data_IF_204918034029
#
_entry.id   IF_204918034029
#
_cell.length_a   1.000
_cell.length_b   1.000
_cell.length_c   1.000
_cell.angle_alpha   90.00
_cell.angle_beta   90.00
_cell.angle_gamma   90.00
#
_symmetry.space_group_name_H-M   'P 1'
#
loop_
_entity.id
_entity.type
_entity.pdbx_description
1 polymer ?
#
# COMPACT_ATOMS: atom_id res chain seq x y z
N UNK A 1 -3.67 -29.46 -1.64
CA UNK A 1 -3.59 -27.87 -1.99
C UNK A 1 -2.92 -27.15 -0.37
N UNK A 2 -1.84 -26.36 -0.96
CA UNK A 2 -1.15 -26.24 0.50
C UNK A 2 -2.54 -24.67 1.01
N UNK A 3 -2.14 -24.75 2.12
CA UNK A 3 -3.36 -24.18 2.71
C UNK A 3 -3.12 -22.38 2.81
N UNK A 4 -1.88 -21.96 2.53
CA UNK A 4 -1.65 -20.40 1.96
C UNK A 4 -2.03 -20.00 0.22
N UNK A 5 -2.12 -21.38 -0.72
CA UNK A 5 -2.64 -21.54 -2.00
C UNK A 5 -4.28 -21.52 -1.79
N UNK A 6 -4.90 -22.11 -0.53
CA UNK A 6 -6.09 -22.21 -0.81
C UNK A 6 -6.86 -20.78 -0.01
N UNK A 7 -6.19 -20.03 0.58
CA UNK A 7 -6.55 -18.82 1.14
C UNK A 7 -6.41 -17.55 0.03
N UNK A 8 -5.46 -17.86 -0.48
CA UNK A 8 -4.92 -17.12 -1.47
C UNK A 8 -6.05 -17.01 -2.76
N UNK A 9 -6.42 -17.98 -2.93
CA UNK A 9 -7.65 -17.99 -3.89
C UNK A 9 -8.89 -17.52 -3.21
N UNK A 10 -9.22 -18.05 -2.24
CA UNK A 10 -10.46 -17.59 -1.48
C UNK A 10 -10.32 -15.65 -1.36
N UNK A 11 -9.23 -15.83 -0.97
CA UNK A 11 -9.08 -13.63 -1.13
C UNK A 11 -9.33 -12.98 -2.99
N UNK A 12 -8.63 -13.52 -3.65
CA UNK A 12 -8.92 -13.66 -5.02
C UNK A 12 -10.27 -13.91 -5.94
N UNK A 13 -10.98 -14.59 -5.27
CA UNK A 13 -12.36 -15.01 -5.50
C UNK A 13 -13.54 -13.94 -5.07
N UNK A 14 -13.26 -13.25 -3.42
CA UNK A 14 -13.86 -12.22 -2.94
C UNK A 14 -13.58 -11.10 -3.57
N UNK A 15 -12.27 -10.38 -4.12
CA UNK A 15 -12.31 -9.39 -4.67
C UNK A 15 -12.71 -9.49 -5.93
N UNK A 16 -12.65 -10.60 -6.98
CA UNK A 16 -13.69 -11.05 -8.66
C UNK A 16 -15.29 -10.39 -8.06
N UNK A 17 -15.64 -11.47 -6.70
CA UNK A 17 -16.99 -10.94 -7.09
C UNK A 17 -17.42 -9.37 -6.02
N UNK A 18 -16.68 -9.15 -5.90
CA UNK A 18 -16.49 -7.78 -5.11
C UNK A 18 -16.51 -6.98 -6.32
N UNK A 19 -15.47 -7.05 -7.51
CA UNK A 19 -15.73 -6.22 -8.80
C UNK A 19 -16.67 -6.56 -9.51
N UNK A 20 -17.01 -7.56 -9.95
CA UNK A 20 -18.26 -8.10 -10.62
C UNK A 20 -19.56 -7.24 -10.30
N UNK A 21 -20.40 -7.08 -9.18
CA UNK A 21 -20.92 -6.36 -8.01
C UNK A 21 -20.92 -4.87 -8.35
N UNK A 22 -19.87 -4.61 -8.41
CA UNK A 22 -19.59 -2.96 -8.40
C UNK A 22 -19.09 -2.33 -9.47
N UNK A 23 -19.17 -3.65 -11.01
CA UNK A 23 -19.22 -3.66 -12.36
C UNK A 23 -17.94 -2.72 -12.47
N UNK A 24 -16.75 -3.32 -12.07
CA UNK A 24 -15.62 -2.86 -12.04
C UNK A 24 -14.82 -4.11 -12.90
N UNK A 25 -13.66 -3.80 -13.53
CA UNK A 25 -12.88 -4.80 -14.20
C UNK A 25 -11.85 -5.28 -12.97
N UNK A 26 -11.83 -6.66 -12.61
CA UNK A 26 -11.31 -7.55 -11.62
C UNK A 26 -9.60 -7.03 -11.61
N UNK A 27 -9.05 -7.24 -12.92
CA UNK A 27 -7.47 -6.51 -13.15
C UNK A 27 -7.57 -5.04 -12.89
N UNK A 28 -8.70 -4.09 -12.67
CA UNK A 28 -8.35 -2.62 -12.05
C UNK A 28 -8.17 -2.53 -10.59
N UNK A 29 -8.20 -3.96 -9.54
CA UNK A 29 -7.80 -4.00 -7.90
C UNK A 29 -6.77 -4.74 -7.75
N UNK A 30 -5.46 -4.90 -7.03
CA UNK A 30 -4.10 -5.32 -6.89
C UNK A 30 -4.63 -6.13 -5.79
N UNK A 31 -4.20 -7.13 -5.16
CA UNK A 31 -4.11 -7.86 -4.24
C UNK A 31 -2.67 -7.43 -3.35
N UNK A 32 -2.58 -6.79 -2.33
CA UNK A 32 -1.14 -6.56 -1.95
C UNK A 32 -1.40 -7.37 -0.24
N UNK A 33 -0.77 -8.70 -0.45
CA UNK A 33 -0.03 -9.66 0.78
C UNK A 33 0.34 -8.97 1.70
N UNK A 34 -0.03 -8.39 3.24
CA UNK A 34 0.35 -7.99 3.84
C UNK A 34 1.04 -8.82 5.21
N UNK A 35 2.55 -8.95 5.11
CA UNK A 35 3.43 -10.19 5.67
C UNK A 35 4.06 -9.97 6.82
N UNK A 36 3.87 -8.78 7.39
CA UNK A 36 4.06 -8.53 8.88
C UNK A 36 4.03 -9.16 9.54
N UNK A 37 5.22 -9.57 10.83
CA UNK A 37 5.01 -10.62 11.62
C UNK A 37 4.98 -11.91 11.25
N UNK A 38 5.16 -12.13 9.70
CA UNK A 38 5.30 -13.70 9.06
C UNK A 38 6.80 -14.12 8.88
N UNK A 39 7.31 -15.02 8.93
CA UNK A 39 8.84 -15.49 8.62
C UNK A 39 9.09 -15.55 7.08
N UNK A 40 10.51 -15.76 6.14
CA UNK A 40 10.54 -15.31 5.07
C UNK A 40 10.27 -16.89 4.69
N UNK A 41 9.89 -17.77 5.02
CA UNK A 41 9.80 -19.10 4.38
C UNK A 41 8.44 -19.02 4.43
N UNK A 42 7.16 -18.13 4.94
CA UNK A 42 6.17 -18.60 4.55
C UNK A 42 5.96 -17.48 3.55
N UNK A 43 6.58 -16.39 3.37
CA UNK A 43 6.56 -15.52 2.06
C UNK A 43 7.23 -16.46 0.77
N UNK A 44 7.97 -17.23 0.80
CA UNK A 44 8.46 -17.77 -0.46
C UNK A 44 7.47 -18.75 -0.93
N UNK A 45 6.82 -19.93 0.40
CA UNK A 45 5.53 -20.34 0.16
C UNK A 45 4.70 -19.53 -0.64
N UNK A 46 4.51 -18.74 -0.25
CA UNK A 46 3.25 -17.51 -0.88
C UNK A 46 3.50 -16.83 -1.77
N UNK A 47 4.51 -17.05 -2.26
CA UNK A 47 5.37 -16.17 -3.76
C UNK A 47 5.40 -17.89 -4.71
N UNK A 48 5.78 -18.78 -4.20
CA UNK A 48 4.99 -20.13 -4.81
C UNK A 48 3.76 -19.98 -5.43
N UNK A 49 2.73 -19.92 -4.44
CA UNK A 49 1.29 -19.64 -5.15
C UNK A 49 1.21 -18.45 -5.78
N UNK A 50 2.09 -17.58 -6.41
CA UNK A 50 1.94 -16.58 -7.72
C UNK A 50 1.61 -15.35 -6.98
N UNK A 51 1.64 -15.16 -5.79
CA UNK A 51 1.92 -14.19 -5.09
C UNK A 51 3.04 -12.88 -4.98
N UNK A 52 2.95 -12.06 -5.66
CA UNK A 52 4.49 -10.93 -6.02
C UNK A 52 4.29 -9.61 -5.11
N UNK A 53 3.39 -9.13 -4.62
CA UNK A 53 3.27 -7.75 -3.83
C UNK A 53 3.93 -8.13 -2.73
N UNK A 54 4.24 -7.81 -1.44
CA UNK A 54 4.04 -8.20 -0.02
C UNK A 54 4.09 -6.81 0.64
N UNK A 55 3.33 -6.33 1.31
CA UNK A 55 3.20 -5.21 2.58
C UNK A 55 3.85 -5.37 3.94
N UNK A 56 5.05 -4.59 4.08
CA UNK A 56 5.71 -4.81 5.36
C UNK A 56 5.55 -3.11 6.06
N UNK A 57 5.32 -3.72 7.55
CA UNK A 57 5.29 -2.45 8.60
C UNK A 57 6.29 -1.63 9.18
N UNK A 58 7.03 -2.97 9.09
CA UNK A 58 8.24 -2.59 10.18
C UNK A 58 9.59 -2.72 9.46
N UNK A 59 10.33 -1.86 9.69
CA UNK A 59 11.86 -1.80 8.56
C UNK A 59 12.56 -2.80 8.84
N UNK A 60 12.93 -3.05 9.72
CA UNK A 60 14.12 -4.11 10.35
C UNK A 60 13.47 -5.36 9.85
N UNK A 61 12.33 -5.90 10.23
CA UNK A 61 11.94 -6.96 9.95
C UNK A 61 11.75 -7.37 8.48
N UNK A 62 11.31 -5.95 7.45
CA UNK A 62 11.46 -6.26 6.08
C UNK A 62 12.79 -6.37 5.70
N UNK A 63 13.68 -5.74 6.45
CA UNK A 63 15.23 -5.90 5.69
C UNK A 63 15.66 -7.32 5.64
N UNK A 64 15.16 -8.00 6.51
CA UNK A 64 15.60 -9.20 7.39
C UNK A 64 15.03 -10.02 6.04
N UNK A 65 13.82 -10.03 5.41
CA UNK A 65 13.45 -10.79 4.97
C UNK A 65 13.46 -10.34 2.77
N UNK A 66 13.99 -8.93 2.58
CA UNK A 66 14.40 -8.69 1.61
C UNK A 66 15.83 -9.33 1.51
N UNK A 67 16.36 -9.45 1.98
CA UNK A 67 17.72 -10.21 2.65
C UNK A 67 17.84 -12.01 1.59
N UNK A 68 16.91 -12.53 2.82
CA UNK A 68 16.36 -13.92 2.81
C UNK A 68 15.64 -14.37 1.37
N UNK A 69 15.08 -12.87 0.82
CA UNK A 69 14.23 -13.45 -0.79
C UNK A 69 15.12 -12.73 -1.22
N UNK A 70 15.72 -12.27 -1.53
CA UNK A 70 16.95 -11.79 -2.81
C UNK A 70 16.58 -12.61 -4.51
N UNK A 71 16.57 -13.94 -4.41
CA UNK A 71 16.55 -14.61 -5.05
C UNK A 71 15.04 -14.58 -5.40
N UNK A 72 13.62 -14.38 -5.06
CA UNK A 72 12.70 -13.98 -5.81
C UNK A 72 12.60 -12.41 -6.25
N UNK A 73 12.04 -12.08 -7.67
CA UNK A 73 11.27 -11.19 -7.89
C UNK A 73 10.14 -10.69 -6.94
N UNK A 74 10.19 -10.07 -5.37
CA UNK A 74 8.78 -10.02 -4.89
C UNK A 74 9.21 -8.14 -5.11
N UNK A 75 7.68 -7.76 -5.37
CA UNK A 75 7.59 -5.92 -5.32
C UNK A 75 7.32 -5.95 -4.16
N UNK A 76 8.21 -4.87 -3.27
CA UNK A 76 8.35 -4.97 -1.62
C UNK A 76 7.31 -3.24 -1.43
N UNK A 77 6.40 -3.16 -0.39
CA UNK A 77 5.58 -2.26 -0.48
C UNK A 77 5.88 -2.09 1.02
N UNK A 78 6.22 -0.84 1.86
CA UNK A 78 6.22 -0.90 2.86
C UNK A 78 4.85 0.17 3.35
N UNK A 79 3.99 -0.14 3.82
CA UNK A 79 2.92 0.17 4.92
C UNK A 79 2.48 1.48 5.73
N UNK A 80 3.80 0.67 6.41
CA UNK A 80 3.96 1.26 7.94
C UNK A 80 4.44 2.93 7.89
N UNK A 81 4.35 3.77 8.78
CA UNK A 81 4.70 5.22 9.44
C UNK A 81 6.10 4.84 8.91
N UNK A 82 6.38 5.89 8.49
CA UNK A 82 7.87 6.72 7.87
C UNK A 82 8.50 7.39 8.63
N UNK A 83 9.44 6.76 9.33
CA UNK A 83 10.10 7.86 9.75
C UNK A 83 11.48 8.31 8.91
N UNK A 84 11.82 9.65 9.54
CA UNK A 84 12.68 10.32 8.67
C UNK A 84 14.07 10.10 8.75
N UNK A 85 14.62 9.28 9.55
CA UNK A 85 15.64 8.37 9.53
C UNK A 85 15.67 6.95 9.01
N UNK A 86 14.93 7.04 8.42
CA UNK A 86 14.67 5.59 8.38
C UNK A 86 14.36 5.21 6.26
N UNK A 87 13.97 6.84 5.97
CA UNK A 87 13.64 7.39 4.43
C UNK A 87 15.11 6.52 3.70
N UNK A 88 16.21 6.15 3.83
CA UNK A 88 17.37 5.87 3.02
C UNK A 88 17.46 4.87 2.92
N UNK A 89 16.88 3.06 3.57
CA UNK A 89 16.54 2.25 3.63
C UNK A 89 15.50 1.64 2.59
N UNK A 90 14.29 3.03 2.79
CA UNK A 90 12.96 2.84 2.10
C UNK A 90 13.10 3.00 0.98
N UNK A 91 13.92 4.31 -0.03
CA UNK A 91 14.32 4.66 -0.74
C UNK A 91 15.10 3.67 -1.52
N UNK A 92 16.08 2.88 -0.99
CA UNK A 92 17.13 1.72 -2.08
C UNK A 92 16.20 0.59 -2.07
N UNK A 93 15.51 -0.01 -0.61
CA UNK A 93 14.84 -1.00 -0.78
C UNK A 93 13.72 -1.32 -1.32
N UNK A 94 12.45 -0.59 -1.32
CA UNK A 94 11.32 -0.83 -1.36
C UNK A 94 10.60 -0.19 -3.17
N UNK A 95 9.97 -0.60 -4.16
CA UNK A 95 9.08 -0.19 -4.78
C UNK A 95 8.25 0.51 -4.91
N UNK A 96 7.56 0.24 -3.11
CA UNK A 96 6.56 1.62 -3.08
C UNK A 96 6.45 1.92 -1.76
N UNK A 97 6.26 2.69 -1.27
CA UNK A 97 5.89 3.87 0.06
C UNK A 97 4.69 4.45 0.47
N UNK A 98 4.14 3.74 1.00
CA UNK A 98 2.56 4.19 1.62
C UNK A 98 1.98 5.33 2.23
N UNK A 99 3.31 5.25 3.01
CA UNK A 99 3.05 6.17 4.55
C UNK A 99 3.52 7.52 4.16
N UNK A 100 3.69 8.18 2.97
CA UNK A 100 3.91 9.51 2.99
C UNK A 100 3.15 10.49 3.60
N UNK A 101 3.66 11.50 4.30
CA UNK A 101 2.51 12.33 5.06
C UNK A 101 2.94 13.41 5.25
N UNK A 102 3.80 14.06 4.92
CA UNK A 102 4.52 15.50 4.08
C UNK A 102 5.66 15.02 3.28
N UNK A 103 5.92 16.61 3.13
CA UNK A 103 6.88 16.99 1.66
C UNK A 103 8.22 16.20 1.86
N UNK A 104 8.69 16.75 3.42
CA UNK A 104 9.66 16.52 3.70
C UNK A 104 10.46 14.97 3.72
N UNK A 105 9.23 14.09 3.78
CA UNK A 105 9.46 12.75 3.64
C UNK A 105 9.70 12.29 2.28
N UNK A 106 9.01 12.90 0.94
CA UNK A 106 8.81 12.50 0.02
C UNK A 106 9.79 13.35 -0.70
N UNK A 107 10.65 14.34 0.07
CA UNK A 107 11.81 15.28 -0.99
C UNK A 107 13.24 14.03 -0.48
N UNK A 108 13.12 13.60 0.76
CA UNK A 108 14.01 12.60 1.16
C UNK A 108 14.38 10.89 0.17
N UNK A 109 13.04 10.97 0.31
CA UNK A 109 12.42 9.41 -0.39
C UNK A 109 13.31 9.56 -1.89
N UNK A 110 13.06 10.84 -2.24
CA UNK A 110 13.51 11.12 -4.05
C UNK A 110 15.05 11.77 -4.07
N UNK A 111 15.68 12.31 -2.78
CA UNK A 111 17.40 12.61 -3.10
C UNK A 111 17.97 11.15 -2.45
N UNK A 112 16.99 10.48 -1.79
CA UNK A 112 17.99 8.80 -1.61
C UNK A 112 17.33 8.23 -2.45
N UNK A 113 16.40 7.86 -3.43
CA UNK A 113 16.67 7.00 -4.18
C UNK A 113 17.70 6.98 -5.69
N UNK A 114 18.24 5.62 -5.84
CA UNK A 114 19.56 5.88 -6.56
C UNK A 114 18.94 5.61 -8.39
N UNK A 115 19.78 6.50 -9.02
CA UNK A 115 19.55 6.83 -10.23
C UNK A 115 19.41 5.51 -11.22
N UNK A 116 20.26 4.72 -10.61
CA UNK A 116 19.88 3.55 -11.49
C UNK A 116 18.84 2.62 -11.40
N UNK A 117 17.86 2.99 -10.79
CA UNK A 117 16.89 2.24 -10.03
C UNK A 117 15.40 3.05 -10.82
N UNK A 118 14.32 2.09 -11.25
CA UNK A 118 13.18 2.39 -11.20
C UNK A 118 12.53 3.37 -10.14
N UNK A 119 11.88 4.65 -10.58
CA UNK A 119 11.58 6.00 -9.88
C UNK A 119 10.61 4.80 -8.61
N UNK A 120 10.59 5.85 -7.15
CA UNK A 120 10.24 4.85 -6.31
C UNK A 120 8.42 5.35 -6.03
N UNK A 121 7.29 4.14 -5.87
CA UNK A 121 6.74 4.63 -6.06
C UNK A 121 5.91 5.13 -4.77
N UNK A 122 4.99 5.73 -4.65
CA UNK A 122 4.71 7.06 -3.49
C UNK A 122 2.93 6.95 -3.30
N UNK A 123 2.21 6.68 -2.28
CA UNK A 123 1.22 7.15 -1.82
C UNK A 123 1.01 8.28 -0.58
N UNK A 124 0.51 8.97 -1.09
CA UNK A 124 -0.13 10.22 0.44
C UNK A 124 -0.64 9.41 1.39
N UNK A 125 -0.42 9.22 2.61
CA UNK A 125 -1.36 8.76 3.82
C UNK A 125 -2.10 9.76 3.98
N UNK A 126 -3.65 9.38 4.15
CA UNK A 126 -4.70 10.60 4.42
C UNK A 126 -5.37 10.29 5.94
N UNK A 127 -5.28 10.55 6.63
CA UNK A 127 -6.38 10.70 8.13
C UNK A 127 -7.58 11.32 7.33
N UNK A 128 -8.02 10.49 6.77
CA UNK A 128 -9.54 10.74 6.26
C UNK A 128 -10.76 10.79 6.92
N UNK A 129 -10.81 10.24 8.07
CA UNK A 129 -11.59 10.73 9.19
C UNK A 129 -11.32 11.35 10.49
N UNK A 130 -10.06 11.88 10.32
CA UNK A 130 -10.01 12.88 11.04
C UNK A 130 -9.38 12.75 12.50
N UNK A 131 -8.79 11.15 12.90
CA UNK A 131 -8.85 10.69 14.23
C UNK A 131 -7.41 10.97 14.74
N UNK A 132 -7.25 11.85 15.81
CA UNK A 132 -5.98 12.29 16.34
C UNK A 132 -4.82 11.35 16.47
N UNK A 133 -4.99 10.21 16.76
CA UNK A 133 -4.39 8.65 17.13
C UNK A 133 -3.70 8.14 16.07
N UNK A 134 -4.42 8.55 14.78
CA UNK A 134 -3.82 8.45 13.30
C UNK A 134 -2.74 8.85 12.56
N UNK A 135 -1.82 8.21 11.91
CA UNK A 135 -0.41 8.75 10.68
C UNK A 135 -1.90 9.76 9.55
N UNK A 136 -1.12 10.26 8.99
CA UNK A 136 -1.65 10.70 7.30
C UNK A 136 -1.68 12.07 7.83
N UNK A 137 -1.77 13.44 6.25
CA UNK A 137 -1.75 14.56 6.28
C UNK A 137 -3.41 14.77 6.26
N UNK A 138 -3.90 15.81 6.75
CA UNK A 138 -5.27 15.83 6.65
C UNK A 138 -5.68 16.42 5.32
N UNK A 139 -7.12 16.01 5.04
CA UNK A 139 -7.59 15.92 3.71
C UNK A 139 -7.29 17.21 2.69
N UNK A 140 -7.47 18.69 3.76
CA UNK A 140 -7.20 19.53 3.03
C UNK A 140 -5.95 20.12 2.82
N UNK A 141 -4.48 19.31 2.91
CA UNK A 141 -3.35 19.65 2.40
C UNK A 141 -2.97 18.40 1.69
N UNK A 142 -3.73 17.75 1.27
CA UNK A 142 -3.65 16.77 -0.08
C UNK A 142 -3.23 18.03 -1.38
N UNK A 143 -3.70 18.69 -1.96
CA UNK A 143 -3.88 19.45 -3.05
C UNK A 143 -2.93 20.27 -2.94
N UNK A 144 -2.48 20.64 -2.38
CA UNK A 144 -0.58 21.51 -2.02
C UNK A 144 0.48 19.96 -2.28
N UNK A 145 0.28 18.79 -1.24
CA UNK A 145 1.06 17.75 -1.37
C UNK A 145 1.16 17.18 -2.49
N UNK A 146 0.09 17.15 -3.27
CA UNK A 146 -0.04 16.53 -4.79
C UNK A 146 1.44 17.33 -5.70
N UNK A 147 0.59 19.01 -5.72
CA UNK A 147 1.50 19.62 -6.39
C UNK A 147 3.07 19.89 -6.42
N UNK A 148 3.13 19.63 -4.94
CA UNK A 148 4.76 19.67 -4.53
C UNK A 148 5.54 18.65 -4.84
N UNK A 149 4.49 17.22 -4.53
CA UNK A 149 5.63 15.72 -4.63
C UNK A 149 5.92 15.44 -6.17
N UNK A 150 4.73 15.71 -6.91
CA UNK A 150 4.85 15.02 -7.92
C UNK A 150 5.95 15.37 -8.81
N UNK A 151 6.31 16.99 -8.61
CA UNK A 151 7.37 17.53 -9.39
C UNK A 151 8.83 16.93 -8.87
N UNK A 152 9.04 15.82 -8.00
CA UNK A 152 10.14 15.62 -7.19
C UNK A 152 11.05 14.71 -8.49
N UNK A 153 12.01 14.39 -8.43
CA UNK A 153 12.72 13.50 -9.98
C UNK A 153 12.65 11.94 -8.79
N UNK A 154 12.77 11.18 -9.30
CA UNK A 154 13.26 9.84 -9.21
C UNK A 154 12.00 9.11 -8.32
N UNK A 155 11.08 9.54 -7.88
CA UNK A 155 9.80 8.96 -7.75
C UNK A 155 8.41 9.12 -8.43
N UNK A 156 7.28 8.41 -8.54
CA UNK A 156 6.02 8.61 -9.13
C UNK A 156 5.01 8.81 -7.72
N UNK A 157 4.50 9.62 -7.91
CA UNK A 157 3.00 9.92 -7.08
C UNK A 157 2.04 9.13 -7.45
N UNK A 158 1.35 8.13 -6.63
CA UNK A 158 0.37 6.94 -7.23
C UNK A 158 -0.79 7.65 -6.62
N UNK A 159 -1.05 8.07 -6.00
CA UNK A 159 -2.35 8.43 -5.58
C UNK A 159 -2.25 8.10 -3.75
N UNK A 160 -3.23 7.95 -3.10
CA UNK A 160 -3.62 7.89 -1.49
C UNK A 160 -3.49 6.58 -0.90
N UNK A 161 -3.40 6.31 0.13
CA UNK A 161 -3.70 5.27 0.95
C UNK A 161 -4.38 6.05 2.00
N UNK A 162 -5.26 4.94 2.50
CA UNK A 162 -6.04 5.82 4.06
C UNK A 162 -6.27 4.18 4.47
N UNK A 163 -6.61 4.32 5.65
CA UNK A 163 -6.78 3.29 6.92
C UNK A 163 -8.16 4.05 7.63
N UNK A 164 -9.17 3.92 7.72
CA UNK A 164 -10.01 4.50 8.11
C UNK A 164 -10.65 3.76 9.47
N UNK A 165 -11.61 4.42 10.51
CA UNK A 165 -12.20 3.48 11.42
C UNK A 165 -12.74 2.77 11.48
N UNK A 166 -12.63 1.69 11.82
CA UNK A 166 -13.17 0.27 11.80
C UNK A 166 -15.01 0.55 11.61
N UNK A 167 -15.87 -0.33 10.08
CA UNK A 167 -17.00 0.24 10.11
C UNK A 167 -17.38 1.46 9.42
N UNK A 168 -16.60 2.11 9.18
CA UNK A 168 -16.84 3.65 8.67
C UNK A 168 -16.42 3.90 7.21
N UNK A 169 -17.18 2.95 6.79
CA UNK A 169 -17.43 2.74 4.66
C UNK A 169 -17.72 4.29 4.20
N UNK A 170 -17.85 5.42 4.86
CA UNK A 170 -18.31 6.89 4.53
C UNK A 170 -16.84 7.25 4.21
N UNK A 171 -16.04 6.92 4.93
CA UNK A 171 -14.72 7.37 4.48
C UNK A 171 -14.05 7.24 3.33
N UNK A 172 -14.11 5.56 2.54
CA UNK A 172 -13.66 5.28 1.56
C UNK A 172 -14.42 6.01 0.43
N UNK A 173 -15.76 6.19 0.35
CA UNK A 173 -16.42 7.36 -0.36
C UNK A 173 -15.91 8.71 -0.64
N UNK A 174 -15.54 9.31 0.78
CA UNK A 174 -14.64 10.50 1.13
C UNK A 174 -13.29 11.04 0.18
N UNK A 175 -12.36 9.43 0.67
CA UNK A 175 -10.91 8.75 0.33
C UNK A 175 -11.57 9.13 -1.45
N UNK A 176 -12.41 8.45 -2.33
CA UNK A 176 -12.66 8.39 -3.58
C UNK A 176 -12.88 9.93 -3.95
N UNK A 177 -13.81 10.42 -3.40
CA UNK A 177 -13.77 11.69 -3.72
C UNK A 177 -12.89 13.19 -4.03
N UNK A 178 -11.75 13.08 -2.87
CA UNK A 178 -10.78 13.73 -2.36
C UNK A 178 -9.32 13.14 -3.70
N UNK A 179 -9.43 11.62 -3.95
CA UNK A 179 -9.01 11.36 -4.97
C UNK A 179 -8.89 11.59 -6.24
N UNK A 180 -10.28 12.03 -6.86
CA UNK A 180 -10.78 12.13 -8.36
C UNK A 180 -10.42 13.71 -7.83
N UNK A 181 -10.53 14.51 -7.24
CA UNK A 181 -10.49 16.09 -6.76
C UNK A 181 -9.14 16.88 -7.07
N UNK A 182 -8.02 16.24 -7.01
CA UNK A 182 -6.44 16.28 -6.62
C UNK A 182 -6.27 15.71 -8.01
N UNK A 183 -6.34 14.84 -8.82
CA UNK A 183 -5.66 14.00 -10.15
C UNK A 183 -5.17 15.31 -10.88
N UNK A 184 -5.88 16.39 -11.34
CA UNK A 184 -5.81 17.35 -12.15
C UNK A 184 -4.43 18.32 -11.81
N UNK A 185 -4.16 18.10 -10.31
CA UNK A 185 -2.94 18.89 -9.95
C UNK A 185 -1.90 18.57 -9.91
N UNK A 186 -2.04 16.83 -9.90
CA UNK A 186 -0.47 16.15 -10.13
C UNK A 186 -0.23 16.41 -11.77
N UNK A 187 1.27 16.67 -11.70
CA UNK A 187 1.83 17.40 -13.09
C UNK A 187 1.99 16.12 -14.23
N UNK A 188 1.95 14.72 -13.56
CA UNK A 188 1.72 13.74 -14.36
C UNK A 188 0.47 12.68 -13.94
N UNK A 189 -0.75 13.08 -14.53
CA UNK A 189 -2.11 12.62 -13.91
C UNK A 189 -2.54 11.44 -14.84
N UNK A 190 -1.29 11.04 -15.42
CA UNK A 190 -1.41 9.72 -16.13
C UNK A 190 -0.98 8.61 -14.71
N UNK A 191 0.14 9.40 -14.00
CA UNK A 191 0.60 8.27 -12.70
C UNK A 191 -0.08 8.21 -11.90
N UNK A 192 -1.10 8.96 -11.73
CA UNK A 192 -2.27 8.83 -10.52
C UNK A 192 -3.58 8.07 -10.69
N UNK A 193 -3.22 6.77 -10.23
CA UNK A 193 -3.63 5.31 -10.46
C UNK A 193 -4.47 4.54 -9.36
N UNK A 194 -3.64 5.20 -8.24
CA UNK A 194 -3.63 4.06 -6.87
C UNK A 194 -4.64 4.33 -5.80
N UNK A 195 -5.52 3.79 -5.36
CA UNK A 195 -6.46 4.10 -4.31
C UNK A 195 -5.86 3.17 -3.12
N UNK A 196 -4.99 3.16 -2.39
CA UNK A 196 -4.71 1.96 -1.52
C UNK A 196 -5.83 2.10 -0.39
N UNK A 197 -6.61 1.47 -0.08
CA UNK A 197 -7.27 1.27 0.78
C UNK A 197 -8.25 -0.63 0.83
N UNK A 198 -9.08 -0.68 2.11
CA UNK A 198 -9.48 -1.81 2.01
C UNK A 198 -8.53 -2.72 2.85
N UNK A 199 -8.96 -3.70 3.59
CA UNK A 199 -8.64 -4.79 4.37
C UNK A 199 -9.39 -5.77 4.49
N UNK A 200 -8.78 -7.06 4.87
CA UNK A 200 -9.35 -8.41 5.22
C UNK A 200 -10.93 -7.96 5.41
N UNK A 201 -10.94 -7.20 6.35
CA UNK A 201 -12.75 -7.38 7.34
C UNK A 201 -13.59 -6.06 6.15
N UNK A 202 -13.18 -5.77 5.39
CA UNK A 202 -13.53 -4.14 4.60
C UNK A 202 -13.39 -4.16 3.30
N UNK A 203 -12.89 -5.08 2.62
CA UNK A 203 -12.19 -4.97 0.77
C UNK A 203 -13.03 -5.03 0.23
N UNK A 204 -14.07 -5.45 0.17
CA UNK A 204 -15.70 -5.53 -0.67
C UNK A 204 -16.60 -4.14 -0.50
N UNK A 205 -16.39 -3.55 0.66
CA UNK A 205 -16.63 -1.93 0.60
C UNK A 205 -15.79 -1.25 -0.22
N UNK A 206 -14.67 -1.16 0.26
CA UNK A 206 -13.68 -0.59 -0.27
C UNK A 206 -13.15 -0.70 -1.74
N UNK A 207 -13.67 -2.13 -2.13
CA UNK A 207 -13.85 -1.89 -3.39
C UNK A 207 -14.94 -0.98 -4.14
N UNK A 208 -15.99 -1.35 -3.80
CA UNK A 208 -17.65 -0.95 -4.31
C UNK A 208 -17.12 0.29 -4.83
N UNK A 209 -16.32 1.48 -3.41
CA UNK A 209 -15.82 2.86 -2.97
C UNK A 209 -14.64 2.83 -4.14
N UNK A 210 -14.45 2.39 -4.99
CA UNK A 210 -13.49 2.70 -6.15
C UNK A 210 -11.61 2.09 -5.67
N UNK A 211 -11.77 1.40 -5.01
CA UNK A 211 -10.10 0.94 -4.23
C UNK A 211 -9.52 -0.05 -5.05
N UNK A 212 -8.07 0.82 -5.69
CA UNK A 212 -7.48 -0.11 -6.68
C UNK A 212 -6.31 -1.48 -5.74
N UNK A 213 -5.80 -1.11 -4.66
CA UNK A 213 -5.17 -1.77 -4.21
C UNK A 213 -5.77 -2.11 -2.66
N UNK A 214 -6.20 -3.50 -2.61
CA UNK A 214 -6.30 -4.17 -0.79
C UNK A 214 -5.40 -4.55 -0.49
N UNK A 215 -4.82 -4.87 0.75
CA UNK A 215 -4.01 -4.88 1.60
C UNK A 215 -4.59 -5.98 3.01
N UNK A 216 -4.06 -6.63 2.09
CA UNK A 216 -4.89 -8.41 3.22
C UNK A 216 -3.44 -9.03 3.61
N UNK A 217 -3.75 -9.31 5.39
CA UNK A 217 -3.00 -10.36 5.93
C UNK A 217 -3.60 -11.04 6.47
N UNK A 218 -4.54 -11.22 7.78
CA UNK A 218 -5.38 -12.36 8.21
C UNK A 218 -5.90 -13.28 7.57
N UNK A 219 -6.37 -12.93 6.36
CA UNK A 219 -7.23 -13.73 5.37
C UNK A 219 -6.37 -14.68 4.72
N UNK A 220 -5.05 -14.66 4.47
CA UNK A 220 -3.90 -14.90 3.65
C UNK A 220 -3.13 -16.12 4.46
N UNK A 221 -2.44 -15.07 5.63
CA UNK A 221 -1.49 -15.70 6.51
C UNK A 221 -2.10 -16.55 7.53
N UNK A 222 -3.68 -16.43 8.02
CA UNK A 222 -3.83 -16.62 9.36
C UNK A 222 -4.31 -15.72 10.25
N UNK A 223 -4.28 -16.19 11.61
CA UNK A 223 -4.58 -15.13 12.87
C UNK A 223 -2.54 -14.89 13.11
N UNK A 224 -2.15 -14.18 13.72
CA UNK A 224 -0.95 -13.62 13.90
C UNK A 224 0.01 -14.24 15.26
N UNK A 225 0.85 -14.98 15.30
CA UNK A 225 1.76 -15.23 16.14
C UNK A 225 2.51 -14.06 16.85
N UNK A 226 1.94 -13.60 17.90
CA UNK A 226 2.40 -12.96 18.87
C UNK A 226 3.55 -13.25 19.83
N UNK A 227 4.01 -14.69 20.22
CA UNK A 227 4.70 -15.48 20.74
C UNK A 227 6.28 -15.23 20.77
N UNK A 228 6.67 -14.84 19.63
CA UNK A 228 8.01 -14.69 18.67
C UNK A 228 8.70 -13.31 19.34
N UNK A 229 8.13 -12.34 19.89
CA UNK A 229 8.68 -10.87 20.20
C UNK A 229 8.93 -10.62 21.61
#
# INVERSE_FOLDING_TARGET
MNILQNSRQHVLSQIQQACEISGRDVESVELLAVSKTHPSEVLRDMYACGQRAFGENYLQEALQKIEALQDLDIEWHFIGHVQRNKTKHLAEKFAWVHGVDRLIIAERLSAQRLITQAPLNLCLQVNIDGQDSKDGCQPDEVAELVKSISQLPRIKLRGLMVIPAPNNTQAFKAAKVLFDQVKELHVHPEDWDTLSMGMSGDMVDAIAAGSTMVRVGTALFGARDYSQH
#
